data_IF_183799091200
#
_entry.id   IF_183799091200
#
_cell.length_a   1.000
_cell.length_b   1.000
_cell.length_c   1.000
_cell.angle_alpha   90.00
_cell.angle_beta   90.00
_cell.angle_gamma   90.00
#
_symmetry.space_group_name_H-M   'P 1'
#
loop_
_entity.id
_entity.type
_entity.pdbx_description
1 polymer ?
#
# COMPACT_ATOMS: atom_id res chain seq x y z
N UNK A 1 -11.92 -10.24 -10.45
CA UNK A 1 -11.15 -8.88 -10.56
C UNK A 1 -11.00 -8.10 -9.26
N UNK A 2 -11.89 -8.27 -8.38
CA UNK A 2 -11.80 -7.31 -7.03
C UNK A 2 -10.50 -8.17 -6.00
N UNK A 3 -10.64 -9.18 -6.08
CA UNK A 3 -9.07 -10.00 -5.42
C UNK A 3 -7.76 -9.62 -6.54
N UNK A 4 -8.19 -9.85 -7.39
CA UNK A 4 -6.42 -9.03 -8.54
C UNK A 4 -5.94 -7.85 -7.72
N UNK A 5 -7.23 -7.08 -8.00
CA UNK A 5 -7.06 -5.95 -7.70
C UNK A 5 -6.58 -5.39 -6.33
N UNK A 6 -7.00 -6.09 -5.64
CA UNK A 6 -6.41 -6.06 -4.02
C UNK A 6 -5.32 -6.94 -3.64
N UNK A 7 -4.58 -7.60 -4.65
CA UNK A 7 -3.32 -8.16 -4.66
C UNK A 7 -2.36 -7.17 -5.46
N UNK A 8 -2.62 -6.40 -6.22
CA UNK A 8 -1.87 -5.39 -6.92
C UNK A 8 -1.55 -4.22 -5.86
N UNK A 9 -2.29 -3.90 -4.89
CA UNK A 9 -1.89 -2.47 -4.15
C UNK A 9 -1.69 -3.14 -3.13
N UNK A 10 -1.77 -4.69 -2.81
CA UNK A 10 -0.54 -5.17 -1.33
C UNK A 10 0.56 -5.54 -1.97
N UNK A 11 0.74 -5.81 -3.64
CA UNK A 11 2.26 -5.69 -3.88
C UNK A 11 3.03 -3.84 -3.89
N UNK A 12 2.25 -3.13 -4.76
CA UNK A 12 2.38 -1.70 -4.08
C UNK A 12 2.91 -1.17 -2.78
N UNK A 13 2.02 -1.72 -2.10
CA UNK A 13 2.39 -1.46 -0.60
C UNK A 13 3.39 -1.55 -0.17
N UNK A 14 3.76 -3.47 -0.05
CA UNK A 14 4.95 -3.92 0.13
C UNK A 14 5.98 -3.62 -0.46
N UNK A 15 6.16 -3.05 -1.78
CA UNK A 15 7.85 -2.31 -2.39
C UNK A 15 7.62 -0.84 -1.63
N UNK A 16 7.20 -0.32 -1.58
CA UNK A 16 6.96 0.82 -0.56
C UNK A 16 8.00 0.56 1.11
N UNK A 17 6.97 -0.27 1.58
CA UNK A 17 7.56 -0.85 3.02
C UNK A 17 8.80 -0.88 2.52
N UNK A 18 9.67 -1.57 2.10
CA UNK A 18 10.87 -1.86 1.63
C UNK A 18 11.92 -0.81 1.29
N UNK A 19 11.12 0.19 0.59
CA UNK A 19 11.91 1.68 0.30
C UNK A 19 11.84 2.34 1.98
N UNK A 20 11.08 2.17 2.10
CA UNK A 20 11.06 2.95 3.84
C UNK A 20 11.46 2.46 4.79
N UNK A 21 11.91 0.85 5.13
CA UNK A 21 13.15 0.49 5.81
C UNK A 21 14.02 0.51 5.86
N UNK A 22 14.25 0.59 4.10
CA UNK A 22 16.13 0.90 3.64
C UNK A 22 16.23 2.78 3.59
N UNK A 23 15.48 3.09 3.92
CA UNK A 23 15.49 4.42 4.69
C UNK A 23 15.87 5.39 2.46
N UNK A 24 15.34 4.50 1.94
CA UNK A 24 15.47 4.72 0.03
C UNK A 24 14.37 5.81 0.01
N UNK A 25 14.75 7.53 -0.32
CA UNK A 25 13.50 8.39 -0.38
C UNK A 25 13.12 9.13 1.21
N UNK A 26 11.79 9.87 0.64
CA UNK A 26 11.09 10.87 1.30
C UNK A 26 10.47 9.73 2.48
N UNK A 27 10.63 9.59 3.88
CA UNK A 27 10.21 8.74 4.60
C UNK A 27 9.01 8.98 4.75
N UNK A 28 8.58 10.16 5.04
CA UNK A 28 7.16 10.91 5.41
C UNK A 28 6.51 10.63 4.09
N UNK A 29 6.77 10.30 2.86
CA UNK A 29 5.93 10.98 1.47
C UNK A 29 5.73 8.89 1.49
N UNK A 30 6.58 8.49 1.91
CA UNK A 30 6.41 6.80 1.42
C UNK A 30 5.32 6.30 2.87
N UNK A 31 5.26 6.82 4.11
CA UNK A 31 3.93 6.48 4.94
C UNK A 31 3.24 7.05 4.41
N UNK A 32 2.93 8.20 4.24
CA UNK A 32 1.47 9.05 3.29
C UNK A 32 0.99 7.95 2.74
N UNK A 33 1.94 7.46 1.63
CA UNK A 33 1.76 6.13 0.31
C UNK A 33 1.04 5.26 0.44
N UNK A 34 1.73 4.54 1.56
CA UNK A 34 1.17 3.39 2.61
C UNK A 34 0.26 3.26 3.07
N UNK A 35 -0.40 4.25 3.59
CA UNK A 35 -1.68 4.64 4.87
C UNK A 35 -2.59 4.57 3.65
N UNK A 36 -2.42 5.73 2.56
CA UNK A 36 -3.54 5.56 1.40
C UNK A 36 -4.09 4.15 0.43
N UNK A 37 -3.00 3.46 0.72
CA UNK A 37 -2.97 2.17 0.11
C UNK A 37 -3.73 0.83 1.43
N UNK A 38 -3.47 1.32 2.08
CA UNK A 38 -3.87 0.37 3.51
C UNK A 38 -5.72 0.52 3.62
N UNK A 39 -5.84 2.03 3.21
CA UNK A 39 -7.25 2.21 3.48
C UNK A 39 -7.96 2.12 2.33
N UNK A 40 -7.34 1.96 0.94
CA UNK A 40 -7.99 1.47 -0.09
C UNK A 40 -8.33 0.10 -0.17
N UNK A 41 -7.15 -0.57 0.23
CA UNK A 41 -7.08 -2.53 0.55
C UNK A 41 -8.61 -2.43 1.21
N UNK A 42 -8.53 -1.88 2.90
CA UNK A 42 -9.59 -1.78 3.97
C UNK A 42 -11.12 -1.76 2.98
N UNK A 43 -11.20 -0.48 3.02
CA UNK A 43 -12.47 -0.45 1.84
C UNK A 43 -12.93 -1.43 0.99
N UNK A 44 -12.07 -1.55 -0.04
CA UNK A 44 -12.07 -3.00 -0.86
C UNK A 44 -12.67 -4.63 -0.09
N UNK A 45 -11.85 -4.24 1.09
CA UNK A 45 -12.24 -6.26 1.59
C UNK A 45 -13.54 -5.67 2.82
N UNK A 46 -13.83 -4.34 3.26
CA UNK A 46 -15.09 -4.18 3.90
C UNK A 46 -16.26 -3.61 2.68
N UNK A 47 -16.26 -3.72 1.52
CA UNK A 47 -17.43 -3.35 0.26
C UNK A 47 -17.41 -4.76 -0.41
N UNK A 48 -16.59 -5.88 0.08
CA UNK A 48 -17.15 -7.36 -0.36
C UNK A 48 -17.76 -8.23 0.36
#
# INVERSE_FOLDING_TARGET
MLKNRIKTLEQEREKLLNQWTKNEGNKVNLLVRIMELEEQIEAMKKGA
#
